data_IF_756304653865
#
_entry.id   IF_756304653865
#
_cell.length_a   1.000
_cell.length_b   1.000
_cell.length_c   1.000
_cell.angle_alpha   90.00
_cell.angle_beta   90.00
_cell.angle_gamma   90.00
#
_symmetry.space_group_name_H-M   'P 1'
#
loop_
_entity.id
_entity.type
_entity.pdbx_description
1 polymer ?
#
# COMPACT_ATOMS: atom_id res chain seq x y z
N UNK A 1 48.85 7.68 -38.76
CA UNK A 1 47.29 7.28 -38.75
C UNK A 1 46.82 7.86 -37.38
N UNK A 2 45.97 8.66 -37.19
CA UNK A 2 45.43 9.27 -36.05
C UNK A 2 44.46 8.36 -35.23
N UNK A 3 44.76 8.40 -33.99
CA UNK A 3 43.92 7.00 -33.36
C UNK A 3 42.24 6.75 -33.59
N UNK A 4 41.75 6.25 -33.87
CA UNK A 4 39.83 5.99 -34.06
C UNK A 4 39.30 6.77 -32.98
N UNK A 5 38.52 8.23 -33.28
CA UNK A 5 37.71 9.09 -32.49
C UNK A 5 36.60 8.35 -31.84
N UNK A 6 37.45 7.72 -30.51
CA UNK A 6 36.21 7.53 -29.74
C UNK A 6 35.56 7.96 -28.89
N UNK A 7 33.72 7.62 -29.40
CA UNK A 7 32.67 8.38 -28.74
C UNK A 7 32.08 7.60 -28.21
N UNK A 8 31.58 8.19 -26.79
CA UNK A 8 30.47 7.36 -26.14
C UNK A 8 28.96 6.39 -27.41
N UNK A 9 28.94 7.24 -28.27
CA UNK A 9 28.16 6.09 -29.35
C UNK A 9 28.88 5.05 -29.34
N UNK A 10 30.28 4.93 -29.74
CA UNK A 10 31.33 3.55 -30.66
C UNK A 10 31.78 2.94 -28.99
N UNK A 11 31.12 3.10 -27.90
CA UNK A 11 31.45 2.22 -27.12
C UNK A 11 30.76 0.53 -27.05
N UNK A 12 31.57 -0.52 -26.63
CA UNK A 12 31.23 -1.93 -26.51
C UNK A 12 30.11 -1.92 -26.04
N UNK A 13 29.03 -3.20 -26.55
CA UNK A 13 28.05 -3.43 -25.41
C UNK A 13 28.45 -3.77 -24.07
N UNK A 14 29.35 -4.13 -23.83
CA UNK A 14 29.86 -4.82 -22.26
C UNK A 14 30.12 -3.91 -21.86
N UNK A 15 30.88 -2.45 -22.06
CA UNK A 15 31.37 -1.44 -21.52
C UNK A 15 30.09 -0.94 -21.21
N UNK A 16 28.79 -0.62 -22.34
CA UNK A 16 27.85 0.35 -21.92
C UNK A 16 27.30 -0.41 -21.19
N UNK A 17 26.96 -1.88 -20.64
CA UNK A 17 26.02 -2.56 -20.01
C UNK A 17 27.00 -1.84 -18.31
N UNK A 18 28.06 -2.03 -18.52
CA UNK A 18 29.01 -1.77 -17.19
C UNK A 18 28.59 -0.48 -16.67
N UNK A 19 28.34 0.17 -17.84
CA UNK A 19 27.99 1.89 -17.15
C UNK A 19 26.72 2.18 -16.77
N UNK A 20 25.91 1.85 -17.39
CA UNK A 20 24.57 1.74 -16.81
C UNK A 20 24.14 1.06 -15.60
N UNK A 21 25.00 0.58 -14.92
CA UNK A 21 24.90 -0.13 -13.31
C UNK A 21 25.37 0.80 -12.62
N UNK A 22 26.02 1.74 -13.07
CA UNK A 22 25.69 3.15 -11.96
C UNK A 22 25.44 4.59 -12.71
N UNK A 23 24.35 4.29 -13.39
CA UNK A 23 23.60 5.42 -13.96
C UNK A 23 21.97 5.19 -13.04
N UNK A 24 21.58 6.36 -12.10
CA UNK A 24 20.25 6.49 -11.72
C UNK A 24 19.11 6.11 -13.05
N UNK A 25 17.90 5.02 -12.46
CA UNK A 25 16.69 4.74 -13.74
C UNK A 25 16.32 6.31 -13.98
N UNK A 26 16.82 7.13 -12.75
CA UNK A 26 16.01 8.47 -13.86
C UNK A 26 17.06 9.82 -14.92
N UNK A 27 18.37 9.19 -15.12
CA UNK A 27 19.16 9.12 -16.33
C UNK A 27 18.94 8.19 -17.49
N UNK A 28 17.99 7.37 -17.65
CA UNK A 28 17.75 6.55 -18.63
C UNK A 28 17.12 7.07 -19.53
N UNK A 29 15.95 8.19 -20.17
CA UNK A 29 15.67 8.47 -20.72
C UNK A 29 16.78 9.78 -21.34
N UNK A 30 17.78 9.99 -20.77
CA UNK A 30 19.22 10.92 -21.19
C UNK A 30 19.58 9.94 -21.91
N UNK A 31 20.13 8.18 -21.52
CA UNK A 31 20.95 7.83 -21.87
C UNK A 31 20.60 7.18 -23.01
N UNK A 32 19.43 7.16 -23.38
CA UNK A 32 18.74 6.23 -24.63
C UNK A 32 19.06 7.42 -25.61
N UNK A 33 19.14 8.77 -25.38
CA UNK A 33 18.87 9.60 -26.77
C UNK A 33 20.79 9.47 -26.99
N UNK A 34 22.03 9.41 -26.73
CA UNK A 34 22.91 9.15 -26.98
C UNK A 34 22.96 8.75 -28.51
N UNK A 35 22.69 6.86 -28.83
CA UNK A 35 22.51 6.78 -30.03
C UNK A 35 21.62 5.54 -30.12
N UNK A 36 21.19 4.92 -31.40
CA UNK A 36 20.03 3.81 -31.41
C UNK A 36 20.97 2.63 -30.60
N UNK A 37 21.98 2.65 -30.53
CA UNK A 37 22.83 1.56 -29.76
C UNK A 37 22.31 1.27 -28.43
N UNK A 38 22.77 2.80 -27.96
CA UNK A 38 22.60 2.93 -26.28
C UNK A 38 20.90 2.61 -25.67
N UNK A 39 20.11 2.93 -26.95
CA UNK A 39 18.47 3.15 -26.70
C UNK A 39 17.74 1.39 -26.62
N UNK A 40 18.82 0.38 -27.63
CA UNK A 40 19.08 -0.74 -27.63
C UNK A 40 19.14 -1.19 -26.09
N UNK A 41 20.08 -0.81 -25.95
CA UNK A 41 21.12 -1.47 -24.57
C UNK A 41 20.13 -1.16 -23.42
N UNK A 42 19.64 0.06 -22.73
CA UNK A 42 18.96 0.35 -21.75
C UNK A 42 17.69 -0.32 -21.98
N UNK A 43 17.08 -0.49 -22.84
CA UNK A 43 15.76 -1.28 -23.33
C UNK A 43 15.67 -2.67 -22.72
N UNK A 44 16.88 -2.99 -22.81
CA UNK A 44 17.64 -4.89 -22.59
C UNK A 44 18.00 -4.86 -21.32
N UNK A 45 18.31 -3.46 -20.22
CA UNK A 45 19.27 -3.57 -19.24
C UNK A 45 18.62 -3.88 -18.35
N UNK A 46 18.36 -4.83 -17.02
CA UNK A 46 17.77 -5.05 -15.95
C UNK A 46 17.85 -3.99 -14.93
N UNK A 47 17.08 -3.20 -14.90
CA UNK A 47 16.97 -2.05 -13.75
C UNK A 47 15.69 -2.45 -12.91
N UNK A 48 16.40 -2.00 -11.77
CA UNK A 48 15.12 -2.07 -10.34
C UNK A 48 14.57 -0.82 -10.65
N UNK A 49 13.01 -1.16 -10.81
CA UNK A 49 11.89 0.20 -10.67
C UNK A 49 12.07 0.39 -8.76
N UNK A 50 12.37 1.60 -8.75
CA UNK A 50 12.23 1.79 -7.06
C UNK A 50 10.61 1.96 -6.76
N UNK A 51 11.22 1.75 -5.18
CA UNK A 51 9.70 1.46 -4.07
C UNK A 51 9.36 3.07 -3.94
N UNK A 52 7.90 2.46 -3.45
CA UNK A 52 7.12 3.78 -3.01
C UNK A 52 7.33 3.45 -1.61
N UNK A 53 7.75 4.22 -0.56
CA UNK A 53 8.11 3.81 0.78
C UNK A 53 6.55 3.65 1.76
N UNK A 54 5.97 4.44 1.00
CA UNK A 54 4.18 4.83 1.58
C UNK A 54 3.41 5.70 0.75
N UNK A 55 1.93 5.03 0.57
CA UNK A 55 1.05 5.72 -0.39
C UNK A 55 0.16 5.51 0.32
N UNK A 56 -0.75 7.19 0.85
CA UNK A 56 -2.07 6.66 1.09
C UNK A 56 -2.82 7.57 0.68
N UNK A 57 -4.60 7.04 0.93
CA UNK A 57 -5.45 7.31 -0.72
C UNK A 57 -6.83 7.67 0.79
N UNK A 58 -7.32 9.20 0.80
CA UNK A 58 -8.33 9.30 0.81
C UNK A 58 -9.69 10.13 0.16
N UNK A 59 -10.41 9.72 -0.09
CA UNK A 59 -11.32 10.56 -0.65
C UNK A 59 -12.43 11.39 -0.16
N UNK A 60 -12.65 12.40 0.35
CA UNK A 60 -14.31 13.03 1.07
C UNK A 60 -14.91 13.27 -0.11
N UNK A 61 -16.09 14.08 0.05
CA UNK A 61 -17.25 13.82 -1.18
C UNK A 61 -16.73 14.78 -2.51
N UNK A 62 -15.87 15.93 -2.49
CA UNK A 62 -15.30 16.50 -3.91
C UNK A 62 -13.92 16.55 -3.74
N UNK A 63 -13.44 16.31 -2.47
CA UNK A 63 -11.76 16.52 -2.06
C UNK A 63 -11.25 15.11 -1.57
N UNK A 64 -10.21 14.71 -2.75
CA UNK A 64 -9.22 13.57 -2.75
C UNK A 64 -8.09 14.19 -2.58
N UNK A 65 -7.18 13.38 -1.24
CA UNK A 65 -6.20 13.52 -0.62
C UNK A 65 -5.50 12.37 -0.67
N UNK A 66 -4.14 12.53 -1.41
CA UNK A 66 -3.07 12.06 -1.14
C UNK A 66 -1.54 12.58 -0.41
N UNK A 67 -1.13 11.15 -0.06
CA UNK A 67 0.21 11.45 0.94
C UNK A 67 1.23 10.51 0.01
N UNK A 68 2.29 10.73 -0.18
CA UNK A 68 3.23 9.90 -1.13
C UNK A 68 4.80 9.94 -0.55
N UNK A 69 4.88 9.04 0.21
CA UNK A 69 6.06 8.92 0.51
C UNK A 69 7.35 8.55 -0.11
N UNK A 70 8.52 8.77 -0.39
CA UNK A 70 9.86 8.18 -1.50
C UNK A 70 10.99 8.99 -1.12
N UNK A 71 12.11 8.08 -1.73
CA UNK A 71 13.38 8.39 -1.60
C UNK A 71 13.33 10.07 -2.95
N UNK A 72 14.02 11.11 -2.35
CA UNK A 72 14.19 12.28 -2.63
C UNK A 72 14.72 11.97 -3.97
N UNK A 73 15.80 11.38 -4.46
CA UNK A 73 16.12 11.28 -5.61
C UNK A 73 15.74 10.55 -6.83
N UNK A 74 14.63 9.88 -6.40
CA UNK A 74 13.38 9.73 -7.83
C UNK A 74 12.18 10.23 -7.47
N UNK A 75 12.28 11.43 -6.91
CA UNK A 75 11.19 12.26 -7.30
C UNK A 75 10.61 12.83 -9.14
N UNK A 76 11.89 13.04 -9.35
CA UNK A 76 11.50 13.51 -11.02
C UNK A 76 11.35 11.92 -11.92
N UNK A 77 11.49 11.18 -11.30
CA UNK A 77 11.59 9.44 -11.82
C UNK A 77 9.86 9.55 -11.57
N UNK A 78 9.47 9.33 -10.77
CA UNK A 78 7.92 9.30 -10.73
C UNK A 78 7.24 10.76 -11.03
N UNK A 79 7.76 11.58 -11.57
CA UNK A 79 6.99 12.77 -11.98
C UNK A 79 6.10 13.61 -10.87
N UNK A 80 6.38 13.23 -9.98
CA UNK A 80 6.29 14.58 -8.89
C UNK A 80 7.13 15.49 -8.72
N UNK A 81 8.01 15.97 -9.38
CA UNK A 81 8.87 16.69 -9.19
C UNK A 81 8.03 18.72 -8.79
N UNK A 82 7.10 18.62 -9.48
CA UNK A 82 5.92 19.71 -9.67
C UNK A 82 5.14 19.83 -8.26
N UNK A 83 4.91 18.91 -7.82
CA UNK A 83 3.72 18.48 -6.82
C UNK A 83 4.41 19.38 -5.44
N UNK A 84 3.14 19.83 -4.78
CA UNK A 84 3.46 20.20 -3.25
C UNK A 84 3.71 18.82 -2.18
N UNK A 85 5.09 19.77 -1.82
CA UNK A 85 6.15 18.82 -0.94
C UNK A 85 5.69 19.50 0.79
N UNK A 86 4.79 18.49 1.29
CA UNK A 86 4.91 18.84 2.80
C UNK A 86 6.30 18.47 3.89
N UNK A 87 7.09 18.15 3.44
CA UNK A 87 8.02 17.43 4.12
C UNK A 87 9.37 16.88 3.27
N UNK A 88 10.41 17.24 3.72
CA UNK A 88 11.79 17.31 3.25
C UNK A 88 12.84 16.40 4.03
N UNK A 89 12.89 15.08 4.47
CA UNK A 89 13.96 14.92 5.68
C UNK A 89 14.76 13.95 4.88
N UNK A 90 16.47 14.25 5.52
CA UNK A 90 17.73 13.23 4.86
C UNK A 90 17.17 13.35 3.12
N UNK A 91 16.68 12.24 3.19
CA UNK A 91 16.67 11.44 1.78
C UNK A 91 15.28 10.62 1.09
N UNK A 92 14.46 10.92 1.93
CA UNK A 92 13.22 11.38 1.80
C UNK A 92 12.15 12.51 1.48
N UNK A 93 11.31 12.32 0.79
CA UNK A 93 10.50 13.61 0.71
C UNK A 93 8.99 12.90 0.98
N UNK A 94 8.30 13.68 1.11
CA UNK A 94 6.73 14.02 1.52
C UNK A 94 6.44 14.94 0.78
N UNK A 95 5.68 14.03 -0.35
CA UNK A 95 4.37 14.50 -1.60
C UNK A 95 2.82 14.75 -1.07
N UNK A 96 2.56 15.74 -0.83
CA UNK A 96 0.95 15.53 -0.21
C UNK A 96 -0.09 16.19 -1.24
N UNK A 97 -1.10 15.84 -1.84
CA UNK A 97 -1.39 16.79 -3.13
C UNK A 97 -3.36 16.42 -1.98
N UNK A 98 -3.97 17.69 -2.45
CA UNK A 98 -5.41 17.76 -2.08
C UNK A 98 -6.05 18.25 -3.38
N UNK A 99 -7.19 17.52 -4.00
CA UNK A 99 -7.68 18.28 -5.10
C UNK A 99 -9.05 18.18 -5.01
N UNK A 100 -9.88 18.94 -5.05
CA UNK A 100 -10.97 18.97 -5.79
C UNK A 100 -11.48 18.82 -6.80
N UNK A 101 -12.19 17.37 -7.07
CA UNK A 101 -12.33 16.43 -8.37
C UNK A 101 -13.94 17.30 -8.44
N UNK A 102 -14.40 18.23 -9.21
CA UNK A 102 -15.66 18.51 -10.16
C UNK A 102 -16.22 17.64 -10.92
N UNK A 103 -15.05 17.59 -12.09
CA UNK A 103 -15.72 16.85 -13.44
C UNK A 103 -15.16 15.55 -13.59
N UNK A 104 -15.96 14.31 -14.28
CA UNK A 104 -15.36 13.54 -14.59
C UNK A 104 -14.15 13.64 -15.50
N UNK A 105 -13.74 14.20 -16.22
CA UNK A 105 -12.53 14.38 -17.05
C UNK A 105 -11.14 14.84 -16.08
N UNK A 106 -11.83 15.68 -14.84
CA UNK A 106 -10.79 15.72 -13.60
C UNK A 106 -10.16 14.49 -12.75
N UNK A 107 -11.27 13.59 -12.95
CA UNK A 107 -11.18 12.23 -12.06
C UNK A 107 -10.29 11.58 -12.95
N UNK A 108 -10.55 11.20 -14.25
CA UNK A 108 -9.91 10.62 -15.40
C UNK A 108 -8.72 10.79 -15.50
N UNK A 109 -8.46 12.06 -15.33
CA UNK A 109 -6.88 12.70 -15.35
C UNK A 109 -5.72 12.12 -14.27
N UNK A 110 -6.59 12.59 -12.88
CA UNK A 110 -5.95 12.04 -11.90
C UNK A 110 -6.01 10.95 -11.97
N UNK A 111 -6.48 9.68 -11.91
CA UNK A 111 -6.39 8.11 -12.24
C UNK A 111 -5.39 7.80 -13.09
N UNK A 112 -5.51 8.67 -13.92
CA UNK A 112 -3.88 8.08 -15.63
C UNK A 112 -2.69 8.51 -14.84
N UNK A 113 -2.69 9.55 -13.81
CA UNK A 113 -1.52 10.10 -13.41
C UNK A 113 -1.08 9.18 -12.48
N UNK A 114 -1.32 8.55 -11.33
CA UNK A 114 -1.98 7.49 -10.62
C UNK A 114 -1.35 6.09 -11.21
N UNK A 115 -2.20 5.85 -12.27
CA UNK A 115 -1.30 4.74 -12.78
C UNK A 115 -0.13 4.79 -13.31
N UNK A 116 0.45 6.00 -14.37
CA UNK A 116 1.65 5.76 -14.45
C UNK A 116 2.18 5.90 -12.78
N UNK A 117 2.44 6.58 -12.19
CA UNK A 117 2.93 6.76 -11.10
C UNK A 117 2.89 5.00 -10.27
N UNK A 118 2.09 4.21 -10.03
CA UNK A 118 2.01 3.11 -9.95
C UNK A 118 2.70 1.72 -10.93
N UNK A 119 2.79 1.84 -12.24
CA UNK A 119 3.43 1.82 -12.94
C UNK A 119 4.94 1.65 -13.15
N UNK A 120 5.63 2.63 -12.31
CA UNK A 120 7.03 3.09 -12.15
C UNK A 120 7.75 2.49 -10.67
N UNK A 121 6.47 1.91 -9.74
CA UNK A 121 6.90 1.56 -8.56
C UNK A 121 7.11 0.10 -9.00
N UNK A 122 8.49 -0.68 -8.59
CA UNK A 122 8.62 -2.23 -8.33
C UNK A 122 7.78 -2.35 -7.08
N UNK A 123 7.26 -1.84 -5.97
CA UNK A 123 7.01 -2.30 -4.77
C UNK A 123 6.11 -0.89 -4.23
N UNK A 124 5.09 -1.12 -3.39
CA UNK A 124 4.75 -0.30 -2.38
C UNK A 124 4.60 -0.81 -0.77
N UNK A 125 5.56 -0.07 -0.32
CA UNK A 125 6.03 -0.80 1.06
C UNK A 125 4.61 -0.94 1.95
N UNK A 126 4.42 0.28 2.39
CA UNK A 126 2.95 0.49 2.70
C UNK A 126 1.86 0.98 2.09
N UNK A 127 0.90 0.58 1.94
CA UNK A 127 -0.69 1.43 0.95
C UNK A 127 -1.71 1.31 2.57
N UNK A 128 -1.98 2.81 2.79
CA UNK A 128 -3.08 2.94 3.71
C UNK A 128 -4.19 3.76 3.04
N UNK A 129 -5.25 2.79 3.26
CA UNK A 129 -6.53 2.91 2.62
C UNK A 129 -7.55 3.80 3.84
N UNK A 130 -7.46 4.69 3.99
CA UNK A 130 -8.35 5.84 5.01
C UNK A 130 -10.11 5.30 5.21
N UNK A 131 -10.39 4.51 4.09
CA UNK A 131 -11.56 3.76 4.12
C UNK A 131 -11.64 3.12 3.32
N UNK A 132 -12.06 1.28 3.53
CA UNK A 132 -11.56 0.31 2.90
C UNK A 132 -12.85 0.66 1.53
N UNK A 133 -13.93 0.94 1.75
CA UNK A 133 -14.78 1.16 0.72
C UNK A 133 -14.25 2.30 -0.48
N UNK A 134 -13.47 2.53 -0.46
CA UNK A 134 -12.67 3.44 -1.38
C UNK A 134 -11.78 2.74 -1.92
N UNK A 135 -11.18 1.57 -1.81
CA UNK A 135 -10.26 0.41 -2.45
C UNK A 135 -10.46 0.15 -3.83
N UNK A 136 -11.79 0.34 -4.88
CA UNK A 136 -11.73 0.24 -5.88
C UNK A 136 -11.58 1.48 -6.57
N UNK A 137 -11.19 2.60 -5.95
CA UNK A 137 -10.76 3.91 -6.45
C UNK A 137 -9.41 4.06 -7.32
N UNK A 138 -8.54 3.54 -6.49
CA UNK A 138 -7.13 2.83 -6.64
C UNK A 138 -6.53 1.61 -7.17
N UNK A 139 -7.41 0.35 -6.81
CA UNK A 139 -7.54 -0.85 -7.27
C UNK A 139 -7.15 -0.56 -8.95
N UNK A 140 -8.56 -0.39 -9.56
CA UNK A 140 -8.29 0.05 -10.62
C UNK A 140 -7.03 0.61 -11.43
N UNK A 141 -6.28 1.59 -11.05
CA UNK A 141 -5.39 2.00 -11.50
C UNK A 141 -3.77 1.49 -11.26
N UNK A 142 -4.09 0.63 -10.08
CA UNK A 142 -2.81 -0.10 -9.28
C UNK A 142 -1.85 -0.92 -10.28
N UNK A 143 -2.61 -1.60 -10.99
CA UNK A 143 -2.29 -2.96 -12.29
C UNK A 143 -1.78 -3.95 -10.88
N UNK A 144 -0.71 -4.44 -10.99
CA UNK A 144 0.25 -5.95 -10.53
C UNK A 144 1.31 -4.95 -9.47
N UNK A 145 1.26 -4.24 -9.18
CA UNK A 145 2.09 -3.63 -8.60
C UNK A 145 2.31 -4.04 -7.08
N UNK A 146 3.39 -4.94 -6.89
CA UNK A 146 3.20 -5.74 -5.00
C UNK A 146 3.01 -4.66 -4.09
N UNK A 147 2.84 -4.86 -3.01
CA UNK A 147 2.15 -4.20 -1.73
C UNK A 147 2.64 -5.38 -0.59
N UNK A 148 3.97 -4.45 0.08
CA UNK A 148 4.53 -5.71 1.38
C UNK A 148 3.66 -5.28 2.37
N UNK A 149 2.83 -4.14 3.12
CA UNK A 149 1.93 -3.75 4.03
C UNK A 149 0.58 -3.28 3.59
N UNK A 150 -0.52 -3.63 3.19
CA UNK A 150 -1.66 -3.07 3.04
C UNK A 150 -2.74 -2.96 4.13
N UNK A 151 -2.52 -1.10 4.82
CA UNK A 151 -3.30 -0.92 5.80
C UNK A 151 -4.70 -0.59 5.93
N UNK A 152 -5.59 -0.97 6.20
CA UNK A 152 -7.35 -0.46 6.04
C UNK A 152 -7.43 0.19 7.57
N UNK A 153 -7.48 1.27 7.21
CA UNK A 153 -7.77 2.59 8.86
C UNK A 153 -9.47 2.53 8.28
N UNK A 154 -10.13 2.76 9.68
CA UNK A 154 -11.25 3.40 10.08
C UNK A 154 -11.35 4.52 10.45
N UNK A 155 -10.25 5.54 9.94
CA UNK A 155 -11.04 6.82 10.65
C UNK A 155 -11.92 7.65 10.43
N UNK A 156 -12.51 7.95 11.82
CA UNK A 156 -13.84 8.97 11.64
C UNK A 156 -15.04 8.18 12.63
N UNK A 157 -15.37 9.66 13.92
CA UNK A 157 -16.82 8.87 14.78
C UNK A 157 -17.28 9.61 14.04
N UNK A 158 -17.84 8.98 12.55
CA UNK A 158 -18.99 8.90 11.61
C UNK A 158 -20.00 7.61 12.26
N UNK A 159 -21.40 7.07 12.57
CA UNK A 159 -21.83 6.29 12.87
C UNK A 159 -21.09 4.92 12.37
N UNK A 160 -20.24 3.97 12.66
CA UNK A 160 -19.41 3.00 12.37
C UNK A 160 -20.75 1.78 12.29
N UNK A 161 -21.91 2.28 12.15
CA UNK A 161 -22.97 1.53 11.88
C UNK A 161 -22.95 0.91 10.36
N UNK A 162 -22.52 -0.23 10.04
CA UNK A 162 -22.25 -0.47 8.76
C UNK A 162 -21.38 -0.57 7.44
N UNK A 163 -19.89 -0.68 8.53
CA UNK A 163 -18.64 -1.18 7.42
C UNK A 163 -19.14 -2.39 6.27
N UNK A 164 -19.98 -3.06 6.48
CA UNK A 164 -20.64 -4.26 5.59
C UNK A 164 -22.30 -3.74 5.06
N UNK A 165 -22.93 -2.89 5.48
CA UNK A 165 -24.50 -3.02 5.14
C UNK A 165 -25.15 -2.02 4.98
N UNK A 166 -23.99 -0.81 3.82
CA UNK A 166 -24.91 0.03 3.17
C UNK A 166 -25.48 -0.71 1.80
N UNK A 167 -26.61 -0.51 1.70
CA UNK A 167 -27.49 -1.46 0.89
C UNK A 167 -27.39 -0.76 -0.36
N UNK A 168 -26.79 0.53 -0.81
CA UNK A 168 -26.77 1.28 -2.34
C UNK A 168 -25.23 0.66 -2.86
N UNK A 169 -24.48 0.65 -2.33
CA UNK A 169 -23.34 0.21 -2.20
C UNK A 169 -22.28 -0.95 -2.23
N UNK A 170 -23.69 -2.35 -1.52
CA UNK A 170 -23.27 -3.68 -1.36
C UNK A 170 -22.20 -4.14 -1.74
N UNK A 171 -21.56 -3.87 -3.03
CA UNK A 171 -20.61 -4.12 -3.82
C UNK A 171 -18.83 -4.00 -3.18
N UNK A 172 -19.00 -3.06 -2.35
CA UNK A 172 -17.46 -1.89 -2.51
C UNK A 172 -17.07 -2.25 -0.84
N UNK A 173 -16.15 -2.89 -0.75
CA UNK A 173 -15.59 -3.34 0.67
C UNK A 173 -15.46 -4.72 1.14
N UNK A 174 -16.37 -5.34 0.90
CA UNK A 174 -16.52 -6.96 1.36
C UNK A 174 -15.94 -7.61 1.68
N UNK A 175 -15.41 -8.82 2.51
CA UNK A 175 -14.46 -9.39 2.75
C UNK A 175 -13.73 -10.03 1.63
N UNK A 176 -14.53 -10.56 0.60
CA UNK A 176 -14.06 -10.87 -0.77
C UNK A 176 -13.42 -10.33 -1.50
N UNK A 177 -13.66 -8.84 -1.29
CA UNK A 177 -12.98 -7.64 -2.59
C UNK A 177 -11.82 -7.58 -2.01
N UNK A 178 -11.43 -7.62 -0.42
CA UNK A 178 -10.41 -6.99 0.18
C UNK A 178 -9.50 -8.51 0.00
N UNK A 179 -9.94 -9.74 -0.24
CA UNK A 179 -9.36 -10.96 -0.75
C UNK A 179 -8.60 -10.97 -1.81
N UNK A 180 -9.52 -10.73 -2.73
CA UNK A 180 -9.36 -10.35 -4.06
C UNK A 180 -8.30 -9.36 -4.52
N UNK A 181 -8.05 -8.26 -3.66
CA UNK A 181 -7.30 -7.09 -3.58
C UNK A 181 -5.71 -7.98 -3.29
N UNK A 182 -5.92 -8.36 -1.94
CA UNK A 182 -4.76 -8.56 -1.12
C UNK A 182 -3.92 -9.85 -2.22
N UNK A 183 -4.87 -10.83 -2.99
CA UNK A 183 -4.12 -11.57 -3.70
C UNK A 183 -3.31 -11.31 -5.14
N UNK A 184 -4.06 -10.00 -5.45
CA UNK A 184 -3.91 -9.62 -7.06
C UNK A 184 -2.67 -8.57 -6.59
N UNK A 185 -2.29 -8.27 -5.74
CA UNK A 185 -1.24 -7.45 -5.30
C UNK A 185 -0.25 -8.05 -4.59
N UNK A 186 -0.47 -9.52 -4.15
CA UNK A 186 0.45 -10.56 -3.34
C UNK A 186 0.98 -9.57 -2.15
N UNK A 187 -0.13 -9.07 -1.31
CA UNK A 187 0.16 -8.48 0.01
C UNK A 187 1.03 -9.59 0.56
N UNK A 188 1.66 -9.01 1.81
CA UNK A 188 2.87 -10.01 2.63
C UNK A 188 1.99 -9.42 4.16
N UNK A 189 1.65 -8.34 3.95
CA UNK A 189 0.95 -8.35 5.53
C UNK A 189 -0.32 -7.40 5.46
N UNK A 190 -1.36 -7.67 6.25
CA UNK A 190 -2.72 -6.91 6.10
C UNK A 190 -2.72 -6.01 7.47
N UNK A 191 -3.61 -5.13 7.59
CA UNK A 191 -3.59 -4.23 8.89
C UNK A 191 -4.72 -3.54 9.01
N UNK A 192 -5.55 -3.75 9.94
CA UNK A 192 -6.84 -3.46 9.98
C UNK A 192 -6.61 -2.21 11.18
N UNK A 193 -6.50 -1.04 11.17
CA UNK A 193 -6.91 0.02 12.13
C UNK A 193 -7.81 0.83 12.05
N UNK A 194 -8.82 0.37 13.56
CA UNK A 194 -10.24 0.46 13.30
C UNK A 194 -10.19 1.39 14.87
N UNK A 195 -10.85 2.65 14.93
CA UNK A 195 -10.68 3.68 15.59
C UNK A 195 -12.15 3.30 16.93
N UNK A 196 -13.17 2.71 16.58
CA UNK A 196 -14.13 2.35 17.27
C UNK A 196 -14.75 0.89 16.67
N UNK A 197 -15.02 0.52 18.12
CA UNK A 197 -15.50 -0.87 17.57
C UNK A 197 -16.11 -1.29 18.46
N UNK A 198 -17.90 -1.93 17.89
CA UNK A 198 -18.97 -2.83 19.36
C UNK A 198 -18.68 -4.24 18.52
N UNK A 199 -17.63 -4.71 18.54
CA UNK A 199 -16.89 -6.10 18.31
C UNK A 199 -18.36 -7.08 18.59
N UNK A 200 -19.13 -6.95 19.41
CA UNK A 200 -20.59 -7.95 19.14
C UNK A 200 -21.64 -7.82 17.55
N UNK A 201 -21.51 -6.64 16.80
CA UNK A 201 -22.33 -6.41 15.92
C UNK A 201 -21.52 -7.00 14.67
N UNK A 202 -19.97 -6.69 14.55
CA UNK A 202 -19.75 -6.88 13.75
C UNK A 202 -18.46 -8.15 13.58
N UNK A 203 -18.57 -8.89 14.58
CA UNK A 203 -17.47 -10.27 15.13
C UNK A 203 -17.92 -10.72 13.44
N UNK A 204 -18.80 -11.21 13.38
CA UNK A 204 -19.31 -12.67 11.91
C UNK A 204 -18.46 -12.02 10.71
N UNK A 205 -17.91 -10.67 9.97
CA UNK A 205 -17.89 -9.71 9.37
C UNK A 205 -16.19 -9.82 8.93
N UNK A 206 -15.60 -9.82 10.72
CA UNK A 206 -14.29 -9.68 10.80
C UNK A 206 -13.86 -11.01 10.68
N UNK A 207 -14.73 -12.03 11.13
CA UNK A 207 -14.03 -13.54 10.77
C UNK A 207 -13.74 -13.77 9.73
N UNK A 208 -14.71 -13.65 9.16
CA UNK A 208 -14.81 -13.89 7.47
C UNK A 208 -13.82 -13.17 6.83
N UNK A 209 -13.53 -11.57 7.27
CA UNK A 209 -12.16 -10.86 6.60
C UNK A 209 -10.63 -11.88 6.93
N UNK A 210 -11.03 -12.16 7.93
CA UNK A 210 -9.66 -12.48 8.57
C UNK A 210 -9.63 -14.20 8.26
N UNK A 211 -10.45 -14.91 7.93
CA UNK A 211 -10.65 -16.02 7.68
C UNK A 211 -10.09 -16.37 5.56
N UNK A 212 -10.68 -15.14 5.26
CA UNK A 212 -10.13 -15.03 3.29
C UNK A 212 -8.98 -14.72 3.62
N UNK A 213 -8.51 -13.18 4.54
CA UNK A 213 -6.83 -13.07 4.15
C UNK A 213 -6.35 -13.97 4.65
N UNK A 214 -6.10 -14.59 5.14
CA UNK A 214 -5.37 -15.43 6.00
C UNK A 214 -4.35 -17.09 5.38
N UNK A 215 -5.64 -17.06 4.59
CA UNK A 215 -5.27 -17.95 3.63
C UNK A 215 -4.48 -17.05 1.78
N UNK A 216 -4.31 -15.77 2.28
CA UNK A 216 -3.35 -15.29 1.38
C UNK A 216 -2.14 -14.71 1.90
N UNK A 217 -2.01 -13.81 3.06
CA UNK A 217 -1.08 -13.88 3.79
C UNK A 217 -0.60 -14.17 5.09
N UNK A 218 0.81 -13.79 5.69
CA UNK A 218 1.51 -14.26 6.71
C UNK A 218 1.42 -13.59 7.42
N UNK A 219 1.01 -12.34 8.28
CA UNK A 219 0.76 -11.72 9.24
C UNK A 219 -0.75 -11.21 9.01
N UNK A 220 -1.54 -11.21 9.78
CA UNK A 220 -2.85 -9.60 9.90
C UNK A 220 -2.97 -8.98 10.86
N UNK A 221 -2.83 -8.15 11.56
CA UNK A 221 -2.58 -7.15 12.29
C UNK A 221 -3.95 -6.02 12.32
N UNK A 222 -4.14 -6.20 13.72
CA UNK A 222 -5.93 -5.38 14.10
C UNK A 222 -5.31 -4.38 15.29
N UNK A 223 -5.51 -2.85 15.04
CA UNK A 223 -4.88 -2.34 15.53
C UNK A 223 -6.08 -1.42 16.24
N UNK A 224 -6.60 -1.07 17.36
CA UNK A 224 -7.70 -0.30 18.14
C UNK A 224 -7.51 0.66 19.34
N UNK A 225 -7.85 2.01 19.16
CA UNK A 225 -7.99 3.09 19.56
C UNK A 225 -9.08 2.94 20.50
N UNK A 226 -9.98 2.68 20.57
CA UNK A 226 -10.97 2.91 21.21
C UNK A 226 -10.61 2.49 23.08
N UNK A 227 -11.25 3.65 23.40
CA UNK A 227 -10.81 4.44 25.11
C UNK A 227 -11.30 3.53 26.28
N UNK A 228 -12.89 3.07 26.26
CA UNK A 228 -13.44 2.14 26.54
C UNK A 228 -13.26 0.96 27.19
N UNK A 229 -11.25 0.68 27.49
CA UNK A 229 -10.85 -0.57 27.82
C UNK A 229 -11.08 -1.10 28.90
N UNK A 230 -12.71 -0.89 29.34
CA UNK A 230 -12.80 -1.89 30.97
C UNK A 230 -13.01 -3.20 30.81
N UNK A 231 -12.47 -4.05 29.89
CA UNK A 231 -12.32 -5.12 30.14
C UNK A 231 -11.45 -5.98 29.00
N UNK A 232 -10.11 -5.48 28.71
CA UNK A 232 -9.33 -6.44 27.97
C UNK A 232 -9.15 -7.87 27.96
N UNK A 233 -10.16 -8.47 29.10
CA UNK A 233 -10.46 -9.71 29.39
C UNK A 233 -11.72 -10.34 28.15
N UNK A 234 -12.35 -9.58 28.62
CA UNK A 234 -13.58 -9.73 27.32
C UNK A 234 -13.65 -9.64 25.95
N UNK A 235 -12.53 -8.52 26.05
CA UNK A 235 -11.83 -8.53 24.74
C UNK A 235 -11.03 -9.96 24.04
N UNK A 236 -10.29 -10.20 25.20
CA UNK A 236 -9.43 -11.51 25.06
C UNK A 236 -10.18 -12.59 25.02
N UNK A 237 -11.57 -13.15 25.68
CA UNK A 237 -12.16 -14.41 25.01
C UNK A 237 -12.51 -14.12 23.54
N UNK A 238 -13.54 -12.65 23.32
CA UNK A 238 -13.82 -12.61 21.93
C UNK A 238 -12.90 -12.77 20.52
N UNK A 239 -11.68 -12.27 21.15
CA UNK A 239 -10.37 -12.68 19.95
C UNK A 239 -9.91 -14.00 20.04
N UNK A 240 -9.82 -14.88 21.52
CA UNK A 240 -9.55 -16.04 21.30
C UNK A 240 -10.76 -16.97 20.54
N UNK A 241 -12.49 -16.21 20.22
CA UNK A 241 -13.06 -17.18 19.73
C UNK A 241 -12.96 -17.13 18.38
N UNK A 242 -12.17 -15.28 17.57
CA UNK A 242 -12.31 -15.48 16.72
C UNK A 242 -10.89 -16.12 16.12
N UNK A 243 -9.79 -16.68 16.65
CA UNK A 243 -8.56 -17.21 16.67
C UNK A 243 -8.96 -18.56 16.00
N UNK A 244 -9.99 -19.33 16.80
CA UNK A 244 -10.34 -20.49 16.78
C UNK A 244 -11.21 -20.77 15.87
N UNK A 245 -12.49 -19.93 15.52
CA UNK A 245 -12.79 -19.98 14.44
C UNK A 245 -12.38 -20.08 13.17
N UNK A 246 -11.17 -18.99 13.00
CA UNK A 246 -10.65 -18.57 11.52
C UNK A 246 -9.42 -20.01 11.45
N UNK A 247 -8.92 -20.73 12.51
CA UNK A 247 -7.93 -21.95 12.72
C UNK A 247 -8.73 -22.68 12.34
N UNK A 248 -9.77 -23.13 12.57
CA UNK A 248 -10.59 -23.92 12.23
C UNK A 248 -11.16 -24.19 10.71
N UNK A 249 -11.23 -23.16 10.29
CA UNK A 249 -12.44 -23.13 8.94
C UNK A 249 -10.45 -23.11 7.98
N UNK A 250 -9.36 -23.27 8.17
CA UNK A 250 -8.54 -23.37 7.36
C UNK A 250 -6.86 -23.76 7.36
N UNK A 251 -7.54 -25.00 8.73
CA UNK A 251 -6.46 -26.34 8.91
C UNK A 251 -4.52 -25.88 9.12
N UNK A 252 -5.04 -24.21 9.80
CA UNK A 252 -3.78 -23.86 9.80
C UNK A 252 -3.66 -23.06 11.21
N UNK A 253 -2.17 -23.08 12.03
CA UNK A 253 -2.29 -22.45 13.17
C UNK A 253 -1.91 -20.90 13.10
N UNK A 254 -2.63 -20.16 13.81
CA UNK A 254 -3.19 -18.93 14.70
C UNK A 254 -2.94 -18.63 15.53
N UNK A 255 -1.14 -17.91 15.45
CA UNK A 255 -0.96 -17.14 16.87
C UNK A 255 -1.75 -16.16 17.63
N UNK A 256 -1.86 -15.85 18.31
CA UNK A 256 -2.92 -14.53 18.91
C UNK A 256 -1.83 -13.73 20.14
N UNK A 257 -1.15 -12.74 19.67
CA UNK A 257 -0.12 -11.60 20.58
C UNK A 257 -1.36 -10.41 20.22
N UNK A 258 -1.41 -9.86 22.05
CA UNK A 258 -1.94 -8.66 22.32
C UNK A 258 -1.16 -7.55 23.14
N UNK A 259 -0.95 -7.00 22.61
CA UNK A 259 -0.10 -5.89 23.28
C UNK A 259 -0.58 -4.46 23.52
N UNK A 260 -0.42 -3.91 24.56
CA UNK A 260 -0.67 -2.75 25.07
C UNK A 260 0.67 -1.59 24.73
N UNK A 261 0.38 -0.41 24.02
CA UNK A 261 1.41 0.57 24.37
C UNK A 261 1.22 1.69 24.69
N UNK A 262 2.25 1.31 25.89
CA UNK A 262 2.85 1.92 27.03
C UNK A 262 1.74 3.01 28.28
N UNK A 263 2.35 2.70 29.40
CA UNK A 263 1.31 3.36 30.21
C UNK A 263 1.16 4.66 30.18
N UNK A 264 1.90 5.57 29.94
CA UNK A 264 2.13 6.87 29.48
C UNK A 264 1.31 7.96 28.09
N UNK A 265 0.56 6.44 26.94
CA UNK A 265 -0.04 7.11 26.20
C UNK A 265 -1.42 7.42 26.62
N UNK A 266 -1.59 8.70 26.34
CA UNK A 266 -3.68 8.95 26.77
C UNK A 266 -4.79 8.04 26.14
N UNK A 267 -4.09 7.34 24.67
CA UNK A 267 -4.65 6.32 24.18
C UNK A 267 -4.06 4.89 24.16
N UNK A 268 -4.92 4.55 25.05
CA UNK A 268 -4.18 2.78 25.75
C UNK A 268 -4.79 2.03 24.17
N UNK A 269 -3.70 2.22 23.31
CA UNK A 269 -3.63 1.54 21.79
C UNK A 269 -3.66 -0.37 22.03
N UNK A 270 -4.97 -0.88 21.49
CA UNK A 270 -4.07 -1.99 21.94
C UNK A 270 -3.77 -2.93 20.72
N UNK A 271 -3.26 -3.38 20.07
CA UNK A 271 -2.65 -4.11 19.22
C UNK A 271 -3.02 -6.14 19.30
N UNK A 272 -3.43 -6.20 18.44
CA UNK A 272 -3.90 -7.94 18.30
C UNK A 272 -3.34 -8.33 17.07
N UNK A 273 -2.92 -8.58 16.98
CA UNK A 273 -1.99 -9.24 15.83
C UNK A 273 -2.25 -11.36 15.98
N UNK A 274 -2.42 -11.56 14.60
CA UNK A 274 -2.57 -12.65 14.24
C UNK A 274 -1.15 -13.37 13.00
N UNK A 275 -0.47 -14.10 13.78
CA UNK A 275 0.31 -15.07 12.93
C UNK A 275 -0.24 -15.90 12.21
N UNK A 276 -0.01 -16.31 11.13
CA UNK A 276 -0.61 -17.51 10.48
C UNK A 276 0.49 -18.09 9.70
N UNK A 277 0.62 -19.54 10.64
CA UNK A 277 1.54 -20.63 10.30
C UNK A 277 0.89 -21.68 9.65
N UNK A 278 1.34 -21.83 8.40
CA UNK A 278 0.89 -23.05 7.26
C UNK A 278 2.02 -23.82 7.39
N UNK A 279 1.73 -25.39 7.92
CA UNK A 279 2.06 -26.46 7.87
C UNK A 279 2.29 -27.01 6.01
N UNK A 280 3.27 -26.95 5.57
CA UNK A 280 3.25 -27.59 4.45
C UNK A 280 3.74 -29.34 4.15
#
# INVERSE_FOLDING_TARGET
MSPPKMSLASLPVDVVARILKFVDVEHFQNVRKISRRWNEIVLRHPFTKPAIDYFSFLKLVDQWNFQIVLEKRHLNYFGLANWRKERVENETVTVRMEMLIKTDEEKEKLLNRLGLLFSRASTIAELEVKWLYQLYLIDSVMGRVKIDEFVASTHMVYPCQNLFKNKHDRKLGQPGQVAKFVKEHSVQKFVLNQACLSLSNEKADLVKLFAEVSLLVHCIQYNTMDKRIRSYAMKSTTWNEIRDEIARENSFTVELDMFKLSENNPFKDIIVRFTVTRSF
#
